data_IF_162685512535
#
_entry.id   IF_162685512535
#
_cell.length_a   1.000
_cell.length_b   1.000
_cell.length_c   1.000
_cell.angle_alpha   90.00
_cell.angle_beta   90.00
_cell.angle_gamma   90.00
#
_symmetry.space_group_name_H-M   'P 1'
#
loop_
_entity.id
_entity.type
_entity.pdbx_description
1 polymer ?
#
# COMPACT_ATOMS: atom_id res chain seq x y z
N UNK A 1 18.11 40.72 -7.66
CA UNK A 1 18.88 39.98 -7.97
C UNK A 1 18.04 38.44 -8.63
N UNK A 2 18.36 37.98 -9.34
CA UNK A 2 17.47 36.02 -9.97
C UNK A 2 18.33 35.72 -9.45
N UNK A 3 17.39 34.71 -7.87
CA UNK A 3 18.22 33.61 -7.30
C UNK A 3 17.59 32.70 -7.72
N UNK A 4 18.84 31.92 -8.21
CA UNK A 4 18.91 30.47 -9.26
C UNK A 4 18.34 29.52 -8.32
N UNK A 5 17.35 28.85 -8.90
CA UNK A 5 16.60 27.36 -8.11
C UNK A 5 17.75 26.12 -8.98
N UNK A 6 18.42 25.79 -8.24
CA UNK A 6 18.88 25.08 -8.66
C UNK A 6 19.56 23.62 -8.18
N UNK A 7 19.27 23.64 -6.59
CA UNK A 7 19.32 22.24 -6.10
C UNK A 7 19.09 22.10 -5.03
N UNK A 8 17.70 21.93 -4.54
CA UNK A 8 17.40 21.35 -3.14
C UNK A 8 18.08 20.33 -2.94
N UNK A 9 18.56 20.36 -1.46
CA UNK A 9 19.48 19.51 -0.78
C UNK A 9 18.89 17.81 -0.48
N UNK A 10 19.65 17.10 -0.97
CA UNK A 10 19.16 15.51 -0.51
C UNK A 10 19.10 15.75 0.86
N UNK A 11 18.01 15.27 1.66
CA UNK A 11 17.55 15.18 3.03
C UNK A 11 17.84 13.04 3.12
N UNK A 12 18.58 13.27 4.09
CA UNK A 12 18.91 11.97 4.71
C UNK A 12 17.90 11.81 5.82
N UNK A 13 17.17 10.38 5.86
CA UNK A 13 16.60 9.63 6.82
C UNK A 13 17.05 8.79 7.33
N UNK A 14 17.40 8.45 8.49
CA UNK A 14 17.91 7.16 9.33
C UNK A 14 16.45 6.85 9.88
N UNK A 15 16.09 5.41 9.46
CA UNK A 15 15.13 4.66 10.06
C UNK A 15 15.52 3.53 10.13
N UNK A 16 15.24 3.18 11.55
CA UNK A 16 15.94 2.01 12.19
C UNK A 16 17.62 1.70 11.93
N UNK A 17 18.08 2.65 11.96
CA UNK A 17 19.77 2.39 11.83
C UNK A 17 20.37 2.54 10.57
N UNK A 18 19.18 2.64 9.43
CA UNK A 18 19.34 2.43 8.03
C UNK A 18 19.47 4.20 7.46
N UNK A 19 20.65 4.69 7.24
CA UNK A 19 20.09 5.95 6.50
C UNK A 19 19.85 5.98 4.84
N UNK A 20 19.02 6.48 4.67
CA UNK A 20 18.54 6.61 3.16
C UNK A 20 18.83 8.11 3.25
N UNK A 21 19.49 8.48 1.83
CA UNK A 21 19.52 9.65 1.07
C UNK A 21 17.81 9.85 -0.06
N UNK A 22 17.15 10.83 0.33
CA UNK A 22 16.08 11.32 0.07
C UNK A 22 16.01 12.23 -0.84
N UNK A 23 16.20 12.16 -2.44
CA UNK A 23 15.92 13.62 -2.71
C UNK A 23 14.74 14.79 -2.44
N UNK A 24 14.88 15.67 -2.23
CA UNK A 24 13.64 16.66 -1.47
C UNK A 24 12.89 16.88 -2.55
N UNK A 25 11.51 16.66 -2.05
CA UNK A 25 9.88 16.08 -3.39
C UNK A 25 9.49 17.57 -3.25
N UNK A 26 9.71 18.15 -4.43
CA UNK A 26 9.17 19.12 -4.56
C UNK A 26 7.86 19.62 -4.19
N UNK A 27 7.45 20.87 -4.18
CA UNK A 27 6.22 21.60 -3.37
C UNK A 27 5.47 21.61 -3.76
N UNK A 28 5.28 21.42 -5.36
CA UNK A 28 4.17 20.96 -6.62
C UNK A 28 4.15 19.44 -6.53
N UNK A 29 5.14 18.42 -6.60
CA UNK A 29 4.27 16.95 -6.41
C UNK A 29 4.27 16.84 -4.92
N UNK A 30 4.30 17.43 -3.61
CA UNK A 30 3.88 17.08 -2.58
C UNK A 30 2.41 17.01 -2.74
N UNK A 31 1.79 18.93 -3.52
CA UNK A 31 0.48 18.82 -3.72
C UNK A 31 -0.49 17.62 -4.41
N UNK A 32 0.57 17.14 -5.63
CA UNK A 32 -0.10 16.56 -6.63
C UNK A 32 -0.53 15.05 -5.50
N UNK A 33 0.87 14.55 -5.13
CA UNK A 33 0.66 13.47 -4.07
C UNK A 33 -1.25 13.54 -3.33
N UNK A 34 -1.21 15.17 -2.55
CA UNK A 34 -2.35 15.70 -1.86
C UNK A 34 -3.55 15.39 -2.33
N UNK A 35 -3.75 15.58 -3.77
CA UNK A 35 -4.67 15.39 -4.55
C UNK A 35 -4.96 14.21 -5.09
N UNK A 36 -3.90 13.50 -5.40
CA UNK A 36 -4.27 12.30 -5.66
C UNK A 36 -4.86 10.98 -4.66
N UNK A 37 -4.37 11.25 -3.27
CA UNK A 37 -4.89 10.97 -2.07
C UNK A 37 -6.17 11.30 -1.83
N UNK A 38 -6.60 12.51 -2.13
CA UNK A 38 -7.81 13.01 -1.58
C UNK A 38 -8.90 12.31 -2.79
N UNK A 39 -8.64 11.89 -4.42
CA UNK A 39 -9.42 11.63 -5.13
C UNK A 39 -9.68 10.26 -4.83
N UNK A 40 -8.55 9.45 -4.26
CA UNK A 40 -8.93 8.03 -4.02
C UNK A 40 -9.66 8.08 -2.52
N UNK A 41 -9.16 8.72 -1.94
CA UNK A 41 -10.65 8.66 -0.77
C UNK A 41 -12.49 8.61 -1.20
N UNK A 42 -11.93 9.76 -1.73
CA UNK A 42 -13.45 10.19 -2.55
C UNK A 42 -13.84 9.28 -3.30
N UNK A 43 -13.28 8.70 -4.33
CA UNK A 43 -13.66 7.33 -4.91
C UNK A 43 -14.12 6.03 -4.06
N UNK A 44 -13.16 5.88 -2.62
CA UNK A 44 -13.11 5.00 -2.03
C UNK A 44 -14.93 4.75 -1.14
N UNK A 45 -15.14 6.07 -1.00
CA UNK A 45 -16.04 6.61 -0.20
C UNK A 45 -17.71 6.92 -1.33
N UNK A 46 -17.35 6.97 -2.45
CA UNK A 46 -18.26 6.68 -3.39
C UNK A 46 -18.57 4.72 -3.73
N UNK A 47 -17.79 4.35 -3.34
CA UNK A 47 -18.22 2.89 -3.18
C UNK A 47 -19.30 2.37 -2.59
N UNK A 48 -20.21 1.88 -2.52
CA UNK A 48 -21.38 1.17 -2.24
C UNK A 48 -21.18 0.46 -0.59
N UNK A 49 -21.54 0.37 0.16
CA UNK A 49 -21.30 -0.54 1.65
C UNK A 49 -20.99 -1.69 1.39
N UNK A 50 -21.91 -2.47 0.61
CA UNK A 50 -21.87 -3.79 0.21
C UNK A 50 -20.81 -3.94 -0.66
N UNK A 51 -20.05 -3.15 -1.56
CA UNK A 51 -18.88 -3.31 -2.34
C UNK A 51 -17.62 -3.08 -1.42
N UNK A 52 -17.97 -2.74 -0.36
CA UNK A 52 -16.67 -2.38 0.19
C UNK A 52 -16.47 -3.72 1.41
N UNK A 53 -18.01 -4.46 1.93
CA UNK A 53 -17.85 -5.11 2.43
C UNK A 53 -16.91 -6.53 2.50
N UNK A 54 -17.59 -6.88 0.93
CA UNK A 54 -16.84 -7.95 0.03
C UNK A 54 -15.82 -7.83 -0.46
N UNK A 55 -14.82 -6.59 -0.57
CA UNK A 55 -13.67 -6.01 -0.14
C UNK A 55 -12.63 -6.74 0.60
N UNK A 56 -13.64 -6.52 1.86
CA UNK A 56 -12.61 -6.51 2.73
C UNK A 56 -13.01 -7.73 3.24
N UNK A 57 -14.02 -8.42 2.81
CA UNK A 57 -13.83 -10.29 3.39
C UNK A 57 -13.05 -10.55 2.72
N UNK A 58 -12.63 -10.49 0.80
CA UNK A 58 -11.57 -11.12 0.37
C UNK A 58 -10.23 -10.59 0.76
N UNK A 59 -9.91 -9.48 0.90
CA UNK A 59 -8.63 -9.17 1.76
C UNK A 59 -8.71 -10.37 3.00
N UNK A 60 -9.73 -10.35 3.60
CA UNK A 60 -9.54 -11.04 4.96
C UNK A 60 -8.82 -12.42 4.66
N UNK A 61 -10.08 -13.13 3.62
CA UNK A 61 -9.84 -14.38 3.53
C UNK A 61 -8.63 -15.31 2.84
N UNK A 62 -7.79 -13.74 2.20
CA UNK A 62 -6.55 -14.22 1.89
C UNK A 62 -5.60 -13.72 2.59
N UNK A 63 -5.58 -12.67 4.26
CA UNK A 63 -4.84 -12.97 4.62
C UNK A 63 -4.70 -14.46 5.62
N UNK A 64 -5.94 -15.02 5.85
CA UNK A 64 -6.43 -16.16 6.69
C UNK A 64 -5.68 -17.28 5.93
N UNK A 65 -5.45 -17.51 4.69
CA UNK A 65 -4.96 -18.00 3.76
C UNK A 65 -3.82 -18.14 3.89
N UNK A 66 -3.22 -17.26 4.07
CA UNK A 66 -1.41 -16.95 4.28
C UNK A 66 -0.82 -17.44 5.26
N UNK A 67 -2.00 -17.05 6.12
CA UNK A 67 -1.62 -17.61 7.94
C UNK A 67 -1.63 -19.25 7.95
N UNK A 68 -2.51 -20.17 6.98
CA UNK A 68 -2.77 -21.03 7.40
C UNK A 68 -1.47 -21.80 6.61
N UNK A 69 -0.99 -21.24 5.54
CA UNK A 69 -0.25 -21.71 4.41
C UNK A 69 1.18 -21.76 5.51
N UNK A 70 1.18 -20.45 6.17
CA UNK A 70 2.54 -19.97 6.90
C UNK A 70 2.77 -21.46 7.69
N UNK A 71 0.98 -21.53 8.73
CA UNK A 71 1.47 -22.74 9.94
C UNK A 71 2.03 -23.94 9.18
N UNK A 72 0.69 -24.09 8.42
CA UNK A 72 1.10 -25.87 7.39
C UNK A 72 2.17 -26.12 6.03
N UNK A 73 3.36 -25.17 6.47
CA UNK A 73 4.38 -25.31 5.50
C UNK A 73 4.39 -26.43 4.46
N UNK A 74 3.01 -26.00 3.40
CA UNK A 74 3.30 -27.21 2.06
C UNK A 74 3.17 -27.96 2.13
N UNK A 75 1.78 -28.66 3.46
CA UNK A 75 0.82 -30.14 3.19
C UNK A 75 -0.23 -29.72 2.19
N UNK A 76 -0.26 -30.92 1.46
CA UNK A 76 -0.87 -31.52 0.10
C UNK A 76 -2.62 -31.01 0.66
N UNK A 77 -2.85 -31.21 1.85
CA UNK A 77 -4.57 -30.76 2.28
C UNK A 77 -4.46 -29.15 2.19
N UNK A 78 -3.97 -28.37 2.64
CA UNK A 78 -4.21 -26.89 2.82
C UNK A 78 -4.57 -26.73 1.12
N UNK A 79 -3.76 -26.74 0.08
CA UNK A 79 -3.73 -26.71 -1.05
C UNK A 79 -5.15 -26.86 -2.08
N UNK A 80 -5.23 -27.94 -1.23
CA UNK A 80 -6.85 -28.42 -1.64
C UNK A 80 -7.79 -28.41 -1.24
N UNK A 81 -8.17 -27.58 0.26
CA UNK A 81 -8.80 -26.33 0.93
C UNK A 81 -8.75 -25.53 0.00
N UNK A 82 -7.59 -24.42 0.16
CA UNK A 82 -6.96 -23.14 -0.68
C UNK A 82 -7.66 -23.26 -2.04
N UNK A 83 -7.84 -24.49 -3.08
CA UNK A 83 -8.49 -24.58 -4.69
C UNK A 83 -9.86 -24.58 -4.50
N UNK A 84 -10.18 -25.25 -2.97
CA UNK A 84 -12.05 -25.38 -2.99
C UNK A 84 -12.60 -23.89 -2.60
N UNK A 85 -11.75 -22.89 -1.99
CA UNK A 85 -12.47 -21.41 -1.46
C UNK A 85 -12.15 -20.64 -2.59
N UNK A 86 -11.49 -21.04 -3.54
CA UNK A 86 -10.81 -19.70 -4.73
C UNK A 86 -11.71 -20.02 -5.91
N UNK A 87 -13.01 -21.18 -5.52
CA UNK A 87 -13.79 -21.78 -6.65
C UNK A 87 -14.95 -20.89 -6.26
#
# INVERSE_FOLDING_TARGET
EVIENGNAPLITQVVKGVETIIAPVTTKEKAQRRLELKARSTLLMSIPNEHQLKINSIKYAKSLLQAVEKRFRGNAATKKTQRNIIK
#
